data_IF_807656908178
#
_entry.id   IF_807656908178
#
_cell.length_a   1.000
_cell.length_b   1.000
_cell.length_c   1.000
_cell.angle_alpha   90.00
_cell.angle_beta   90.00
_cell.angle_gamma   90.00
#
_symmetry.space_group_name_H-M   'P 1'
#
loop_
_entity.id
_entity.type
_entity.pdbx_description
1 polymer ?
#
# COMPACT_ATOMS: atom_id res chain seq x y z
N UNK A 1 -1.02 29.61 -5.67
CA UNK A 1 -1.81 28.31 -6.57
C UNK A 1 -2.93 28.00 -6.11
N UNK A 2 -4.11 27.69 -7.04
CA UNK A 2 -5.08 27.45 -6.52
C UNK A 2 -5.52 25.83 -6.87
N UNK A 3 -5.13 24.65 -6.13
CA UNK A 3 -4.94 23.76 -6.31
C UNK A 3 -6.34 22.41 -6.96
N UNK A 4 -7.60 22.97 -5.94
CA UNK A 4 -8.63 22.49 -6.78
C UNK A 4 -9.49 23.11 -7.14
N UNK A 5 -8.89 24.60 -8.48
CA UNK A 5 -9.86 25.71 -8.83
C UNK A 5 -9.20 24.23 -10.72
N UNK A 6 -10.14 24.40 -11.59
CA UNK A 6 -10.34 24.03 -12.69
C UNK A 6 -9.16 24.63 -13.53
N UNK A 7 -8.08 23.83 -14.82
CA UNK A 7 -7.21 24.50 -15.24
C UNK A 7 -7.60 25.43 -15.82
N UNK A 8 -8.73 25.07 -17.02
CA UNK A 8 -9.63 26.74 -17.17
C UNK A 8 -9.58 28.33 -16.79
N UNK A 9 -9.68 27.81 -15.34
CA UNK A 9 -9.46 28.97 -14.35
C UNK A 9 -8.32 29.28 -13.67
N UNK A 10 -7.03 29.02 -13.97
CA UNK A 10 -5.86 29.15 -13.35
C UNK A 10 -5.67 28.09 -12.46
N UNK A 11 -6.07 26.93 -12.03
CA UNK A 11 -5.96 25.76 -10.93
C UNK A 11 -5.60 24.83 -12.12
N UNK A 12 -5.29 23.72 -10.65
CA UNK A 12 -4.66 22.80 -10.92
C UNK A 12 -5.70 21.17 -11.67
N UNK A 13 -7.11 21.35 -10.94
CA UNK A 13 -7.84 20.89 -11.43
C UNK A 13 -7.97 19.37 -10.86
N UNK A 14 -7.50 19.38 -9.07
CA UNK A 14 -7.76 18.40 -8.25
C UNK A 14 -8.73 18.18 -7.94
N UNK A 15 -9.91 17.21 -8.01
CA UNK A 15 -11.07 17.00 -7.55
C UNK A 15 -11.00 16.20 -5.93
N UNK A 16 -10.12 15.65 -5.74
CA UNK A 16 -9.75 15.42 -4.44
C UNK A 16 -8.40 15.23 -3.99
N UNK A 17 -8.25 16.42 -2.77
CA UNK A 17 -6.68 17.14 -2.65
C UNK A 17 -6.09 15.90 -1.54
N UNK A 18 -7.06 15.58 -0.74
CA UNK A 18 -6.56 14.36 0.11
C UNK A 18 -6.17 13.26 -0.38
N UNK A 19 -6.97 12.58 -1.08
CA UNK A 19 -6.28 11.73 -2.06
C UNK A 19 -5.13 11.74 -3.25
N UNK A 20 -5.03 12.81 -3.25
CA UNK A 20 -3.99 13.15 -4.32
C UNK A 20 -2.32 13.24 -2.84
N UNK A 21 -2.83 13.97 -1.73
CA UNK A 21 -1.59 13.85 -0.64
C UNK A 21 -0.91 12.57 -0.64
N UNK A 22 -2.44 11.90 -0.30
CA UNK A 22 -2.11 10.53 0.20
C UNK A 22 -1.43 9.59 -1.01
N UNK A 23 -1.70 9.44 -2.02
CA UNK A 23 -0.97 8.99 -3.43
C UNK A 23 0.38 9.18 -3.18
N UNK A 24 0.63 10.79 -2.78
CA UNK A 24 2.21 11.48 -2.99
C UNK A 24 2.94 10.94 -1.80
N UNK A 25 2.48 11.40 -1.06
CA UNK A 25 2.82 10.40 0.52
C UNK A 25 3.09 8.59 0.18
N UNK A 26 2.00 7.97 -0.71
CA UNK A 26 2.35 6.22 -0.62
C UNK A 26 3.62 6.53 -1.85
N UNK A 27 3.70 7.58 -2.96
CA UNK A 27 5.27 7.10 -3.57
C UNK A 27 6.61 7.85 -2.65
N UNK A 28 6.17 8.56 -2.19
CA UNK A 28 7.24 8.83 -0.78
C UNK A 28 7.81 7.46 -0.60
N UNK A 29 6.58 6.86 0.51
CA UNK A 29 6.93 5.69 0.90
C UNK A 29 7.74 4.24 0.45
N UNK A 30 7.10 4.24 -0.74
CA UNK A 30 7.06 3.28 -2.15
C UNK A 30 8.99 3.46 -2.16
N UNK A 31 9.19 4.98 -2.64
CA UNK A 31 10.89 5.31 -2.77
C UNK A 31 11.62 4.84 -1.53
N UNK A 32 10.81 5.03 -0.44
CA UNK A 32 11.68 4.35 1.05
C UNK A 32 12.27 2.91 0.97
N UNK A 33 10.90 2.24 0.50
CA UNK A 33 10.93 1.02 0.63
C UNK A 33 12.30 0.20 -0.25
N UNK A 34 11.89 0.73 -1.76
CA UNK A 34 13.09 0.69 -2.79
C UNK A 34 14.77 1.00 -3.10
N UNK A 35 14.74 2.55 -2.17
CA UNK A 35 15.89 3.06 -2.24
C UNK A 35 16.39 3.26 -1.01
N UNK A 36 17.05 2.26 -0.64
CA UNK A 36 16.96 2.26 1.34
C UNK A 36 18.38 3.13 0.96
N UNK A 37 19.08 3.30 0.18
CA UNK A 37 20.50 4.26 0.31
C UNK A 37 20.29 6.06 -0.03
N UNK A 38 18.87 6.24 -0.41
CA UNK A 38 19.13 7.13 -0.44
C UNK A 38 18.99 8.18 1.20
N UNK A 39 19.05 9.29 0.91
CA UNK A 39 19.42 9.99 2.97
C UNK A 39 18.38 10.51 3.65
N UNK A 40 16.75 10.27 2.52
CA UNK A 40 15.46 10.58 3.17
C UNK A 40 15.55 8.99 3.53
N UNK A 41 15.53 8.30 3.11
CA UNK A 41 15.24 6.54 3.58
C UNK A 41 16.10 6.23 4.72
N UNK A 42 17.77 6.58 5.06
CA UNK A 42 18.78 6.60 5.63
C UNK A 42 18.13 7.46 7.26
N UNK A 43 17.93 8.98 7.01
CA UNK A 43 17.14 9.41 8.18
C UNK A 43 16.01 9.08 8.88
N UNK A 44 15.45 8.41 7.84
CA UNK A 44 13.66 7.98 8.09
C UNK A 44 14.16 6.95 8.97
N UNK A 45 14.57 5.54 8.71
CA UNK A 45 15.36 4.46 9.04
C UNK A 45 15.91 5.17 10.14
N UNK A 46 16.47 5.64 10.57
CA UNK A 46 17.56 5.91 11.66
C UNK A 46 16.17 6.87 12.63
N UNK A 47 15.49 7.13 12.36
CA UNK A 47 14.82 8.03 13.19
C UNK A 47 13.27 7.17 13.66
N UNK A 48 12.96 6.38 12.58
CA UNK A 48 11.60 5.72 13.00
C UNK A 48 11.65 4.17 12.86
N UNK A 49 13.15 3.81 12.88
CA UNK A 49 12.72 2.06 12.40
C UNK A 49 13.89 1.72 13.13
N UNK A 50 14.96 1.80 13.71
CA UNK A 50 15.90 1.47 14.30
C UNK A 50 16.72 0.04 14.21
N UNK A 51 16.46 -0.04 12.48
CA UNK A 51 17.14 -1.24 11.62
C UNK A 51 16.04 -2.24 11.57
N UNK A 52 14.32 -1.69 11.67
CA UNK A 52 13.18 -2.52 10.94
C UNK A 52 12.97 -2.52 9.53
N UNK A 53 12.19 -3.06 9.09
CA UNK A 53 12.02 -2.61 7.26
C UNK A 53 10.50 -1.59 7.38
N UNK A 54 10.38 -0.94 6.42
CA UNK A 54 9.42 0.25 5.86
C UNK A 54 7.92 -0.16 6.48
N UNK A 55 7.77 -1.62 6.12
CA UNK A 55 6.75 -2.48 6.27
C UNK A 55 5.98 -2.79 7.75
N UNK A 56 6.69 -2.66 8.69
CA UNK A 56 6.57 -3.11 9.92
C UNK A 56 6.96 -1.83 11.16
N UNK A 57 7.16 -1.03 10.67
CA UNK A 57 7.63 0.27 11.30
C UNK A 57 6.10 0.43 12.36
N UNK A 58 6.24 0.53 13.42
CA UNK A 58 4.99 0.83 14.62
C UNK A 58 4.88 3.07 14.39
N UNK A 59 3.58 3.47 14.48
CA UNK A 59 3.73 4.36 14.75
C UNK A 59 3.80 4.82 16.44
N UNK A 60 4.71 5.34 16.47
CA UNK A 60 5.25 5.92 17.98
C UNK A 60 4.54 6.96 18.56
N UNK A 61 4.15 6.73 19.77
CA UNK A 61 3.79 8.17 20.73
C UNK A 61 3.63 9.46 20.17
N UNK A 62 5.02 10.05 19.35
CA UNK A 62 5.59 11.52 19.39
C UNK A 62 5.51 11.87 17.53
N UNK A 63 4.88 10.68 16.78
CA UNK A 63 5.28 10.95 15.62
C UNK A 63 4.62 12.58 14.92
N UNK A 64 5.69 13.18 14.09
CA UNK A 64 5.47 14.34 13.54
C UNK A 64 4.54 14.31 12.28
N UNK A 65 3.78 15.14 12.11
CA UNK A 65 3.01 15.13 11.46
C UNK A 65 3.22 14.62 9.64
N UNK A 66 4.12 15.14 9.01
CA UNK A 66 5.02 13.84 8.12
C UNK A 66 4.93 12.88 7.94
N UNK A 67 4.95 12.30 9.24
CA UNK A 67 5.64 10.59 9.74
C UNK A 67 3.76 10.05 9.56
N UNK A 68 3.22 10.99 10.08
CA UNK A 68 1.52 10.37 10.32
C UNK A 68 1.08 10.00 9.10
N UNK A 69 1.36 11.05 8.38
CA UNK A 69 0.44 10.67 6.73
C UNK A 69 1.42 9.85 5.54
N UNK A 70 3.16 9.69 6.18
CA UNK A 70 3.44 8.50 5.32
C UNK A 70 3.03 7.30 5.71
N UNK A 71 2.91 7.44 7.14
CA UNK A 71 2.67 5.74 7.82
C UNK A 71 0.66 5.61 7.72
N UNK A 72 0.02 6.28 7.19
CA UNK A 72 -1.34 6.37 6.85
C UNK A 72 -1.67 5.87 5.50
N UNK A 73 -0.75 6.80 4.61
CA UNK A 73 -0.16 6.20 3.34
C UNK A 73 0.31 4.64 3.13
N UNK A 74 1.00 4.06 3.91
CA UNK A 74 1.16 2.95 4.06
C UNK A 74 0.01 1.83 3.51
N UNK A 75 -1.29 2.30 4.03
CA UNK A 75 -2.50 1.64 3.71
C UNK A 75 -2.40 1.50 2.44
N UNK A 76 -2.24 2.27 1.74
CA UNK A 76 -2.11 2.08 0.33
C UNK A 76 -1.69 1.84 -0.62
N UNK A 77 -0.10 1.74 0.09
CA UNK A 77 0.57 0.90 -0.10
C UNK A 77 0.47 -0.58 -0.20
N UNK A 78 -0.34 -1.21 1.12
CA UNK A 78 -0.53 -2.68 1.84
C UNK A 78 -1.57 -3.08 0.63
N UNK A 79 -2.65 -2.31 -0.02
CA UNK A 79 -4.09 -2.68 -0.46
C UNK A 79 -3.48 -3.09 -2.35
N UNK A 80 -2.41 -1.90 -2.52
CA UNK A 80 -1.65 -1.63 -4.12
C UNK A 80 -0.53 -2.69 -4.53
N UNK A 81 0.45 -2.68 -3.78
CA UNK A 81 1.58 -3.53 -3.72
C UNK A 81 0.87 -4.77 -3.90
N UNK A 82 1.73 -5.50 -4.77
CA UNK A 82 1.56 -6.69 -5.37
C UNK A 82 3.26 -7.17 -4.96
N UNK A 83 3.02 -8.68 -5.23
CA UNK A 83 4.36 -9.17 -5.11
C UNK A 83 4.83 -9.46 -6.67
N UNK A 84 6.12 -9.16 -7.24
CA UNK A 84 5.87 -8.85 -8.35
C UNK A 84 7.15 -10.37 -8.51
N UNK A 85 6.82 -11.75 -8.64
CA UNK A 85 7.55 -13.12 -9.41
C UNK A 85 8.76 -12.62 -9.95
N UNK A 86 10.06 -12.58 -9.15
CA UNK A 86 11.41 -12.19 -10.28
C UNK A 86 12.41 -14.11 -10.67
N UNK A 87 12.72 -14.51 -9.99
CA UNK A 87 13.97 -15.65 -10.38
C UNK A 87 13.10 -16.68 -9.30
N UNK A 88 12.24 -16.21 -8.49
CA UNK A 88 11.84 -17.88 -7.73
C UNK A 88 12.73 -17.95 -6.22
N UNK A 89 13.92 -17.19 -6.06
CA UNK A 89 14.92 -17.67 -4.97
C UNK A 89 14.28 -17.01 -3.55
N UNK A 90 13.94 -15.74 -3.63
CA UNK A 90 13.10 -15.28 -2.30
C UNK A 90 11.89 -15.02 -2.18
N UNK A 91 10.81 -15.98 -2.64
CA UNK A 91 9.27 -16.03 -2.64
C UNK A 91 8.96 -16.75 -1.33
N UNK A 92 8.14 -15.71 -0.43
CA UNK A 92 7.34 -16.52 0.31
C UNK A 92 5.78 -16.58 -0.19
N UNK A 93 5.72 -18.45 -0.54
CA UNK A 93 4.67 -18.26 -1.39
C UNK A 93 3.10 -17.95 -0.50
N UNK A 94 3.30 -17.95 1.32
CA UNK A 94 2.17 -18.47 1.71
C UNK A 94 1.79 -16.64 2.09
N UNK A 95 2.74 -15.73 2.76
CA UNK A 95 2.67 -14.83 3.10
C UNK A 95 2.58 -13.44 1.92
N UNK A 96 3.05 -13.81 1.21
CA UNK A 96 3.32 -12.49 -0.12
C UNK A 96 1.64 -12.69 -1.01
N UNK A 97 1.34 -11.56 -1.28
CA UNK A 97 -0.20 -11.19 -2.23
C UNK A 97 0.36 -11.13 -3.53
N UNK A 98 0.34 -12.09 -4.13
CA UNK A 98 0.44 -12.48 -5.58
C UNK A 98 -0.67 -12.41 -6.90
N UNK A 99 -1.73 -12.96 -5.68
CA UNK A 99 -2.99 -12.61 -6.85
C UNK A 99 -3.49 -11.27 -6.23
N UNK A 100 -4.84 -10.81 -7.40
CA UNK A 100 -5.97 -9.93 -6.83
C UNK A 100 -6.52 -10.55 -6.43
N UNK A 101 -7.56 -10.80 -5.06
CA UNK A 101 -8.48 -11.20 -4.79
C UNK A 101 -9.58 -10.44 -5.75
N UNK A 102 -10.24 -11.38 -6.80
CA UNK A 102 -11.35 -10.49 -7.37
C UNK A 102 -12.71 -10.01 -6.56
N UNK A 103 -12.97 -9.09 -6.51
CA UNK A 103 -14.05 -8.54 -5.58
C UNK A 103 -15.48 -9.70 -5.88
N UNK A 104 -15.22 -10.56 -6.90
CA UNK A 104 -16.16 -11.56 -6.68
C UNK A 104 -16.23 -12.88 -6.39
N UNK A 105 -14.48 -12.80 -5.87
CA UNK A 105 -14.26 -14.06 -4.81
C UNK A 105 -15.07 -14.49 -3.47
N UNK A 106 -16.33 -15.24 -3.94
CA UNK A 106 -17.03 -15.60 -3.00
C UNK A 106 -16.75 -17.60 -2.81
N UNK A 107 -16.78 -17.68 -1.59
CA UNK A 107 -16.41 -19.67 -1.40
C UNK A 107 -17.91 -19.70 -1.20
N UNK A 108 -18.08 -20.59 -2.81
CA UNK A 108 -19.62 -21.17 -2.87
C UNK A 108 -19.31 -22.01 -1.89
N UNK A 109 -20.45 -22.23 -0.81
CA UNK A 109 -20.55 -23.40 -0.08
C UNK A 109 -20.88 -24.36 -0.92
N UNK A 110 -19.92 -25.51 -0.13
CA UNK A 110 -20.43 -26.83 -1.09
C UNK A 110 -21.43 -27.71 -0.94
N UNK A 111 -22.10 -27.41 -2.39
CA UNK A 111 -23.92 -28.11 -2.61
C UNK A 111 -22.98 -29.05 -2.89
N UNK A 112 -23.15 -30.19 -2.04
CA UNK A 112 -23.10 -31.70 -2.09
C UNK A 112 -24.21 -32.17 -2.74
N UNK A 113 -23.62 -33.00 -3.94
CA UNK A 113 -24.03 -34.42 -4.61
C UNK A 113 -25.55 -34.91 -4.05
N UNK A 114 -26.77 -34.12 -4.01
CA UNK A 114 -27.55 -34.65 -3.39
C UNK A 114 -27.96 -35.71 -5.09
N UNK A 115 -26.91 -36.96 -4.51
CA UNK A 115 -27.71 -38.14 -5.47
C UNK A 115 -28.76 -38.75 -5.10
N UNK A 116 -30.22 -38.01 -5.94
CA UNK A 116 -31.69 -38.79 -5.78
C UNK A 116 -31.72 -39.57 -7.15
N UNK A 117 -30.91 -40.78 -7.04
CA UNK A 117 -31.33 -41.70 -8.05
C UNK A 117 -30.96 -43.00 -7.04
N UNK A 118 -32.68 -43.43 -6.44
CA UNK A 118 -32.48 -44.60 -5.68
C UNK A 118 -34.80 -44.08 -5.17
N UNK A 119 -35.58 -44.39 -6.56
CA UNK A 119 -36.68 -45.16 -6.33
C UNK A 119 -37.49 -45.13 -7.68
#
# INVERSE_FOLDING_TARGET
>A
MRLIKQKKHGGLGFRDMQCFNLALLAKIGWRVIHTLDSLLAKVLCDKYYHGKTFCVASMGKKSYWGWNGITEARKVLDNGLRWHVGNGQNINTRMNLWFQKPSTFMVRPWEGFTGADGE
#
